data_IF_402392801118
#
_entry.id   IF_402392801118
#
_cell.length_a   1.000
_cell.length_b   1.000
_cell.length_c   1.000
_cell.angle_alpha   90.00
_cell.angle_beta   90.00
_cell.angle_gamma   90.00
#
_symmetry.space_group_name_H-M   'P 1'
#
loop_
_entity.id
_entity.type
_entity.pdbx_description
1 polymer ?
#
# COMPACT_ATOMS: atom_id res chain seq x y z
N UNK A 1 -14.10 12.97 34.73
CA UNK A 1 -14.95 12.52 33.67
C UNK A 1 -13.77 11.99 32.54
N UNK A 2 -13.79 11.57 31.80
CA UNK A 2 -12.77 11.00 30.74
C UNK A 2 -13.27 11.85 29.17
N UNK A 3 -12.79 12.32 28.92
CA UNK A 3 -12.70 13.10 27.60
C UNK A 3 -13.58 11.72 26.43
N UNK A 4 -14.42 11.96 25.81
CA UNK A 4 -14.50 11.48 24.68
C UNK A 4 -13.79 11.47 23.83
N UNK A 5 -13.21 9.77 23.09
CA UNK A 5 -12.09 9.77 22.76
C UNK A 5 -12.75 10.26 20.50
N UNK A 6 -11.93 10.82 20.04
CA UNK A 6 -12.24 10.95 18.59
C UNK A 6 -12.05 9.84 17.63
N UNK A 7 -12.90 9.08 16.44
CA UNK A 7 -12.92 8.31 16.08
C UNK A 7 -11.07 7.76 15.52
N UNK A 8 -10.56 8.42 15.19
CA UNK A 8 -8.39 8.68 15.28
C UNK A 8 -8.05 7.79 16.37
N UNK A 9 -8.62 8.69 17.14
CA UNK A 9 -7.74 7.63 19.12
C UNK A 9 -8.55 6.55 18.98
N UNK A 10 -9.81 6.21 18.94
CA UNK A 10 -10.17 5.37 19.42
C UNK A 10 -9.98 3.41 18.46
N UNK A 11 -9.81 4.51 17.46
CA UNK A 11 -9.59 3.47 15.78
C UNK A 11 -7.89 3.15 16.19
N UNK A 12 -6.96 3.76 16.49
CA UNK A 12 -5.21 3.80 17.02
C UNK A 12 -5.10 3.81 18.27
N UNK A 13 -5.62 3.50 19.54
CA UNK A 13 -5.74 3.43 20.60
C UNK A 13 -4.69 2.30 21.22
N UNK A 14 -4.51 1.57 20.19
CA UNK A 14 -3.65 0.10 20.40
C UNK A 14 -2.75 -0.43 19.08
N UNK A 15 -2.76 0.99 18.67
CA UNK A 15 -1.77 0.87 17.12
C UNK A 15 -0.68 2.05 17.45
N UNK A 16 0.49 1.59 16.46
CA UNK A 16 1.67 2.04 16.03
C UNK A 16 2.04 2.77 14.94
N UNK A 17 1.44 3.82 15.19
CA UNK A 17 1.93 4.54 13.39
C UNK A 17 2.82 5.20 13.56
N UNK A 18 3.73 4.44 12.12
CA UNK A 18 5.44 4.65 12.22
C UNK A 18 5.45 5.26 10.45
N UNK A 19 6.30 6.67 10.35
CA UNK A 19 6.30 7.09 9.27
C UNK A 19 7.54 7.14 8.90
N UNK A 20 8.28 7.08 7.36
CA UNK A 20 9.13 6.66 6.69
C UNK A 20 9.20 6.75 5.52
N UNK A 21 9.63 8.25 5.21
CA UNK A 21 9.66 8.87 4.19
C UNK A 21 7.91 9.45 3.34
N UNK A 22 7.79 8.85 2.55
CA UNK A 22 6.21 9.36 2.02
C UNK A 22 5.54 7.87 2.62
N UNK A 23 6.01 7.05 3.40
CA UNK A 23 5.10 5.52 3.94
C UNK A 23 5.05 6.34 5.44
N UNK A 24 3.48 5.35 5.64
CA UNK A 24 2.90 5.32 6.72
C UNK A 24 2.12 3.82 7.15
N UNK A 25 3.46 3.34 7.79
CA UNK A 25 3.23 2.05 8.23
C UNK A 25 2.31 1.98 9.90
N UNK A 26 0.81 1.48 9.59
CA UNK A 26 0.34 1.12 10.80
C UNK A 26 0.02 -0.50 11.15
N UNK A 27 0.65 -0.24 12.72
CA UNK A 27 0.58 -1.55 13.44
C UNK A 27 0.12 -1.97 14.31
N UNK A 28 -1.32 -2.57 14.26
CA UNK A 28 -2.58 -2.80 15.05
C UNK A 28 -1.50 -4.15 16.12
N UNK A 29 -1.49 -4.05 17.78
CA UNK A 29 -1.31 -4.89 18.72
C UNK A 29 -2.55 -5.78 18.40
N UNK A 30 -2.24 -7.13 18.09
CA UNK A 30 -3.19 -8.51 18.11
C UNK A 30 -3.77 -8.18 16.70
N UNK A 31 -3.98 -7.22 15.49
CA UNK A 31 -4.93 -6.72 14.27
C UNK A 31 -3.67 -6.55 13.34
N UNK A 32 -2.61 -7.12 13.22
CA UNK A 32 -1.96 -7.16 12.13
C UNK A 32 -1.18 -5.80 11.55
N UNK A 33 -0.70 -5.49 10.47
CA UNK A 33 0.06 -4.28 10.19
C UNK A 33 -0.82 -4.23 8.63
N UNK A 34 -0.82 -2.78 8.19
CA UNK A 34 -1.06 -2.08 6.56
C UNK A 34 0.23 -1.41 6.36
N UNK A 35 0.59 -0.92 4.78
CA UNK A 35 0.71 0.40 4.72
C UNK A 35 0.04 1.23 3.89
N UNK A 36 0.46 2.64 3.78
CA UNK A 36 -0.42 3.29 2.87
C UNK A 36 0.56 4.36 2.79
N UNK A 37 0.43 5.63 1.88
CA UNK A 37 1.37 6.50 1.33
C UNK A 37 0.74 7.81 2.64
N UNK A 38 1.39 8.59 2.93
CA UNK A 38 1.27 9.70 3.97
C UNK A 38 0.09 10.40 3.23
N UNK A 39 -0.21 10.57 1.34
CA UNK A 39 -0.85 11.48 1.01
C UNK A 39 -2.36 10.81 1.34
N UNK A 40 -2.70 9.76 1.61
CA UNK A 40 -3.84 9.46 1.77
C UNK A 40 -4.09 9.20 2.94
N UNK A 41 -3.22 9.11 3.98
CA UNK A 41 -3.26 9.06 5.39
C UNK A 41 -3.35 10.01 6.05
N UNK A 42 -2.67 10.85 6.07
CA UNK A 42 -3.22 12.42 6.31
C UNK A 42 -5.07 13.43 6.18
N UNK A 43 -5.66 12.79 5.34
CA UNK A 43 -7.04 13.35 4.29
C UNK A 43 -7.88 12.59 5.54
N UNK A 44 -7.55 10.67 5.22
CA UNK A 44 -8.40 9.83 6.19
C UNK A 44 -8.46 10.20 8.02
N UNK A 45 -6.94 10.61 8.41
CA UNK A 45 -6.55 11.31 9.82
C UNK A 45 -7.26 12.26 9.91
N UNK A 46 -7.22 13.30 9.50
CA UNK A 46 -8.08 14.65 9.50
C UNK A 46 -9.67 14.57 9.73
N UNK A 47 -10.12 13.74 8.84
CA UNK A 47 -11.66 13.40 8.94
C UNK A 47 -11.88 12.45 10.07
N UNK A 48 -11.14 11.70 10.73
CA UNK A 48 -11.16 10.83 11.88
C UNK A 48 -11.13 11.40 12.93
N UNK A 49 -10.10 12.48 13.11
CA UNK A 49 -9.98 13.53 14.42
C UNK A 49 -11.67 13.93 14.68
N UNK A 50 -12.20 14.48 13.24
CA UNK A 50 -13.43 15.30 13.83
C UNK A 50 -14.74 14.26 13.38
N UNK A 51 -14.66 12.82 13.91
CA UNK A 51 -15.99 11.89 14.08
C UNK A 51 -15.52 11.30 15.24
N UNK A 52 -16.80 11.63 16.19
CA UNK A 52 -16.90 10.82 17.41
C UNK A 52 -16.54 9.62 17.55
N UNK A 53 -16.09 9.10 18.58
CA UNK A 53 -15.75 7.33 18.32
C UNK A 53 -17.43 6.58 18.70
N UNK A 54 -17.76 5.59 18.16
CA UNK A 54 -18.93 4.88 18.30
C UNK A 54 -18.84 3.81 19.49
N UNK A 55 -17.68 4.29 20.44
CA UNK A 55 -17.17 2.96 21.40
C UNK A 55 -17.04 1.85 21.69
N UNK A 56 -17.15 1.14 20.11
CA UNK A 56 -16.32 -0.25 19.71
C UNK A 56 -15.47 0.18 18.57
N UNK A 57 -14.34 -0.17 19.09
CA UNK A 57 -13.17 -0.29 18.47
C UNK A 57 -13.08 -1.11 17.21
N UNK A 58 -13.48 -2.14 16.99
CA UNK A 58 -13.39 -2.74 15.74
C UNK A 58 -14.59 -2.19 14.70
N UNK A 59 -15.69 -1.68 15.41
CA UNK A 59 -16.18 -0.55 14.35
C UNK A 59 -15.30 0.59 13.73
N UNK A 60 -15.02 1.18 14.65
CA UNK A 60 -13.96 2.48 14.83
C UNK A 60 -13.28 2.34 13.66
N UNK A 61 -12.02 1.08 13.89
CA UNK A 61 -10.79 1.14 13.34
C UNK A 61 -11.57 0.73 11.73
N UNK A 62 -12.56 -0.03 11.37
CA UNK A 62 -13.15 -0.34 9.91
C UNK A 62 -13.74 0.94 9.78
N UNK A 63 -14.52 1.84 9.88
CA UNK A 63 -14.51 3.10 9.34
C UNK A 63 -13.56 4.00 8.70
N UNK A 64 -12.63 3.89 10.17
CA UNK A 64 -10.93 4.90 9.79
C UNK A 64 -10.58 4.01 8.53
N UNK A 65 -10.23 2.80 8.32
CA UNK A 65 -9.59 1.77 7.29
C UNK A 65 -10.29 1.87 5.98
N UNK A 66 -11.55 2.18 5.92
CA UNK A 66 -12.29 2.69 4.92
C UNK A 66 -12.07 3.78 4.03
N UNK A 67 -11.60 5.02 4.84
CA UNK A 67 -11.26 5.90 4.31
C UNK A 67 -9.88 6.08 3.61
N UNK A 68 -9.20 4.81 3.52
CA UNK A 68 -8.02 4.86 3.15
C UNK A 68 -7.98 4.09 1.82
N UNK A 69 -7.76 4.64 0.75
CA UNK A 69 -8.37 3.79 -1.01
C UNK A 69 -7.46 3.01 -0.95
N UNK A 70 -5.70 3.22 -0.76
CA UNK A 70 -4.73 2.14 -1.32
C UNK A 70 -3.95 1.64 -0.02
N UNK A 71 -3.23 0.87 -0.07
CA UNK A 71 -3.04 0.09 1.33
C UNK A 71 -2.45 -1.51 0.74
N UNK A 72 -1.44 -1.99 1.40
CA UNK A 72 -0.70 -3.24 1.42
C UNK A 72 -0.57 -3.43 3.08
N UNK A 73 -1.50 -4.84 2.97
CA UNK A 73 -1.56 -4.81 4.46
C UNK A 73 -0.71 -6.73 4.39
N UNK A 74 -0.36 -6.79 6.05
CA UNK A 74 -0.69 -8.45 6.08
C UNK A 74 -1.33 -9.72 6.56
N UNK A 75 -1.02 -10.73 6.17
CA UNK A 75 -1.90 -11.17 6.16
C UNK A 75 -2.44 -11.55 7.59
N UNK A 76 -3.29 -11.90 7.91
CA UNK A 76 -4.36 -11.75 9.12
C UNK A 76 -4.48 -10.45 9.75
N UNK A 77 -4.24 -9.28 8.95
CA UNK A 77 -4.63 -7.89 9.44
C UNK A 77 -5.95 -7.59 9.40
N UNK A 78 -6.86 -6.96 10.09
CA UNK A 78 -8.06 -6.61 10.00
C UNK A 78 -8.48 -5.70 8.95
N UNK A 79 -7.80 -5.06 7.94
CA UNK A 79 -7.96 -4.26 6.85
C UNK A 79 -7.48 -5.14 5.54
N UNK A 80 -7.82 -5.53 4.53
CA UNK A 80 -6.69 -6.00 3.62
C UNK A 80 -6.61 -5.33 2.55
N UNK A 81 -5.25 -6.19 1.48
CA UNK A 81 -4.42 -4.72 0.53
C UNK A 81 -5.34 -4.62 -0.52
N UNK A 82 -6.01 -3.64 -0.83
CA UNK A 82 -6.96 -2.69 -1.61
C UNK A 82 -6.56 -1.71 -2.51
N UNK A 83 -7.30 -0.96 -3.80
CA UNK A 83 -6.65 -0.18 -4.40
C UNK A 83 -6.56 -0.45 -5.57
N UNK A 84 -6.36 0.54 -6.76
CA UNK A 84 -5.90 0.59 -8.17
C UNK A 84 -4.58 -0.59 -8.25
N UNK A 85 -4.78 -1.59 -8.93
CA UNK A 85 -3.28 -2.40 -9.24
C UNK A 85 -2.58 -1.78 -9.64
N UNK A 86 -2.13 -0.92 -10.13
CA UNK A 86 -1.20 0.13 -10.90
C UNK A 86 -0.71 1.02 -9.49
N UNK A 87 -1.21 1.77 -8.26
CA UNK A 87 -1.11 2.48 -7.19
C UNK A 87 -0.73 1.46 -6.29
N UNK A 88 -1.22 0.01 -6.21
CA UNK A 88 -0.89 -1.13 -5.09
C UNK A 88 0.68 -1.32 -5.51
N UNK A 89 0.46 -1.42 -7.36
CA UNK A 89 2.29 -1.54 -7.71
C UNK A 89 3.55 -0.85 -7.19
N UNK A 90 2.94 0.68 -7.22
CA UNK A 90 3.57 1.90 -7.28
C UNK A 90 4.13 2.17 -5.32
N UNK A 91 2.83 1.73 -4.92
CA UNK A 91 2.90 1.63 -3.19
C UNK A 91 4.41 0.68 -3.16
N UNK A 92 4.10 -0.92 -3.61
CA UNK A 92 4.82 -1.95 -3.23
C UNK A 92 6.43 -1.75 -3.60
N UNK A 93 6.40 -0.90 -4.71
CA UNK A 93 8.05 0.08 -4.74
C UNK A 93 8.67 0.80 -4.02
N UNK A 94 7.51 1.37 -3.50
CA UNK A 94 7.94 2.68 -2.73
C UNK A 94 8.66 1.55 -1.09
N UNK A 95 7.38 0.80 -0.97
CA UNK A 95 8.02 -0.50 0.35
C UNK A 95 9.48 -0.94 0.11
N UNK A 96 9.49 -1.09 -1.25
CA UNK A 96 10.57 -2.02 -1.43
C UNK A 96 11.91 -1.13 -1.59
N UNK A 97 11.68 0.12 -2.01
CA UNK A 97 12.86 1.15 -2.33
C UNK A 97 13.15 1.03 -0.34
N UNK A 98 11.89 1.83 0.52
CA UNK A 98 12.08 1.58 1.48
C UNK A 98 12.70 0.89 2.45
N UNK A 99 13.25 -0.49 2.20
CA UNK A 99 13.82 -1.61 2.72
C UNK A 99 12.76 -3.08 3.10
N UNK A 100 11.33 -2.25 3.03
CA UNK A 100 10.54 -3.62 3.26
C UNK A 100 11.14 -5.08 2.67
N UNK A 101 10.55 -6.08 3.14
CA UNK A 101 10.47 -6.98 2.53
C UNK A 101 9.14 -7.89 2.09
N UNK A 102 8.75 -7.56 1.10
CA UNK A 102 7.51 -7.91 0.57
C UNK A 102 7.38 -8.90 0.64
N UNK A 103 7.70 -10.11 0.98
CA UNK A 103 7.30 -11.35 1.20
C UNK A 103 6.25 -11.56 2.29
N UNK A 104 6.34 -10.99 3.64
CA UNK A 104 5.75 -11.02 4.31
C UNK A 104 4.51 -10.07 4.02
N UNK A 105 4.04 -9.50 2.93
CA UNK A 105 3.13 -8.95 2.94
C UNK A 105 2.05 -9.16 1.76
N UNK A 106 0.33 -9.07 2.17
CA UNK A 106 -0.36 -9.30 0.79
C UNK A 106 -0.42 -9.11 -0.10
N UNK A 107 0.41 -9.47 -1.18
CA UNK A 107 0.48 -8.40 -2.65
C UNK A 107 -0.41 -9.03 -3.10
N UNK A 108 -1.23 -8.50 -3.76
CA UNK A 108 -2.24 -9.30 -5.05
C UNK A 108 -1.40 -10.09 -6.02
N UNK A 109 -1.93 -11.22 -6.55
CA UNK A 109 -1.81 -12.30 -7.54
C UNK A 109 -0.19 -11.64 -9.03
N UNK A 110 -1.32 -11.02 -9.25
CA UNK A 110 -0.17 -10.23 -10.41
C UNK A 110 0.90 -9.33 -9.90
N UNK A 111 1.29 -8.84 -8.75
CA UNK A 111 2.37 -8.55 -8.17
C UNK A 111 3.57 -9.34 -7.24
N UNK A 112 2.80 -10.40 -7.55
CA UNK A 112 3.74 -11.84 -6.39
C UNK A 112 5.09 -11.82 -7.30
N UNK A 113 5.94 -11.38 -8.82
CA UNK A 113 6.80 -11.71 -8.91
C UNK A 113 7.79 -10.27 -8.05
N UNK A 114 7.45 -9.31 -7.81
CA UNK A 114 8.09 -8.41 -6.93
C UNK A 114 8.74 -8.92 -5.38
N UNK A 115 8.41 -9.75 -4.76
CA UNK A 115 8.33 -10.77 -3.96
C UNK A 115 10.25 -11.63 -3.85
N UNK A 116 9.76 -12.07 -4.70
CA UNK A 116 10.63 -13.27 -5.29
C UNK A 116 12.34 -12.47 -6.40
N UNK A 117 11.82 -11.06 -6.55
CA UNK A 117 13.08 -10.65 -7.11
C UNK A 117 12.95 -10.81 -8.37
N UNK A 118 11.51 -11.29 -9.36
CA UNK A 118 12.27 -11.49 -10.58
C UNK A 118 11.69 -10.29 -11.10
N UNK A 119 12.96 -9.82 -12.41
CA UNK A 119 12.13 -9.23 -13.06
C UNK A 119 10.37 -8.50 -14.00
N UNK A 120 10.47 -7.39 -13.89
CA UNK A 120 8.49 -7.38 -14.34
C UNK A 120 8.36 -7.57 -15.36
N UNK A 121 7.71 -9.09 -15.96
CA UNK A 121 7.31 -9.76 -17.21
C UNK A 121 6.63 -8.57 -17.87
N UNK A 122 6.41 -7.48 -17.75
CA UNK A 122 5.82 -6.76 -18.61
C UNK A 122 6.77 -5.93 -19.33
N UNK A 123 7.76 -5.38 -18.72
CA UNK A 123 8.79 -4.67 -18.81
C UNK A 123 9.67 -6.10 -19.91
N UNK A 124 9.94 -7.43 -19.84
CA UNK A 124 10.79 -7.98 -20.44
C UNK A 124 10.42 -8.04 -21.61
N UNK A 125 8.65 -8.15 -21.89
CA UNK A 125 8.11 -8.75 -23.24
C UNK A 125 8.11 -7.10 -24.03
N UNK A 126 8.04 -6.20 -23.66
CA UNK A 126 8.06 -4.50 -24.01
C UNK A 126 9.80 -4.33 -24.62
N UNK A 127 10.43 -4.57 -23.74
CA UNK A 127 12.49 -4.60 -24.04
C UNK A 127 12.13 -5.76 -25.57
N UNK A 128 11.55 -7.14 -25.28
CA UNK A 128 11.42 -8.08 -26.66
C UNK A 128 11.03 -7.56 -27.55
N UNK A 129 9.86 -6.97 -27.44
CA UNK A 129 9.45 -6.45 -28.79
C UNK A 129 9.89 -5.37 -29.83
N UNK A 130 10.62 -4.43 -29.14
CA UNK A 130 11.59 -3.30 -29.19
C UNK A 130 12.95 -4.03 -30.21
N UNK A 131 13.38 -4.95 -29.60
CA UNK A 131 14.66 -5.45 -30.13
C UNK A 131 14.26 -6.18 -31.37
N UNK A 132 13.30 -6.20 -31.44
CA UNK A 132 12.70 -7.81 -32.98
C UNK A 132 12.54 -6.93 -34.11
N UNK A 133 12.43 -5.24 -34.10
CA UNK A 133 12.81 -4.56 -35.33
C UNK A 133 14.21 -4.42 -35.95
N UNK A 134 14.62 -4.98 -36.85
CA UNK A 134 15.85 -5.15 -37.51
C UNK A 134 15.56 -4.73 -39.14
N UNK A 135 14.57 -4.27 -39.67
CA UNK A 135 14.12 -3.32 -40.68
C UNK A 135 14.45 -2.36 -40.96
N UNK A 136 15.70 -1.71 -41.03
CA UNK A 136 16.37 -0.69 -41.93
C UNK A 136 17.31 -0.51 -41.90
N UNK A 137 18.10 -1.11 -42.18
CA UNK A 137 19.22 -1.75 -43.14
C UNK A 137 19.25 -1.84 -44.02
N UNK A 138 18.94 -1.06 -45.47
CA UNK A 138 19.28 -1.41 -46.46
C UNK A 138 19.83 0.29 -47.20
N UNK A 139 21.04 0.46 -47.47
CA UNK A 139 21.52 1.38 -48.17
C UNK A 139 21.10 1.42 -49.82
N UNK A 140 20.83 2.44 -50.71
CA UNK A 140 20.34 2.18 -51.88
C UNK A 140 21.82 2.32 -52.59
N UNK A 141 22.26 1.00 -53.27
CA UNK A 141 23.34 0.96 -53.95
C UNK A 141 23.39 1.43 -55.21
N UNK A 142 24.84 1.91 -55.41
CA UNK A 142 24.82 3.33 -56.64
C UNK A 142 23.98 3.42 -57.63
#
# INVERSE_FOLDING_TARGET
MAAQKNLFEAATGQARVIKQGDLIQIVIDGGGAFVTTFEEFMPARKWAERKAASGNRVTDRGRFFEQIGVLISRPGTQAATRGPIKAVEALARKMKAGGYELGDWALPPELRFMQTGEEDPREIKKVSELKADPKSAQPPEA
#
